data_IF_631906223217
#
_entry.id   IF_631906223217
#
_cell.length_a   1.000
_cell.length_b   1.000
_cell.length_c   1.000
_cell.angle_alpha   90.00
_cell.angle_beta   90.00
_cell.angle_gamma   90.00
#
_symmetry.space_group_name_H-M   'P 1'
#
loop_
_entity.id
_entity.type
_entity.pdbx_description
1 polymer ?
#
# COMPACT_ATOMS: atom_id res chain seq x y z
N UNK A 1 -20.23 5.64 -3.57
CA UNK A 1 -19.69 6.36 -2.57
C UNK A 1 -18.43 5.78 -2.23
N UNK A 2 -17.28 6.41 -2.35
CA UNK A 2 -16.30 6.10 -2.26
C UNK A 2 -15.54 6.32 -0.91
N UNK A 3 -15.26 5.03 0.15
CA UNK A 3 -15.20 5.33 1.57
C UNK A 3 -13.69 5.79 1.28
N UNK A 4 -13.47 5.79 0.08
CA UNK A 4 -11.59 5.84 0.62
C UNK A 4 -10.70 7.31 0.74
N UNK A 5 -9.84 7.10 1.72
CA UNK A 5 -9.37 8.39 2.78
C UNK A 5 -8.50 8.59 1.82
N UNK A 6 -8.55 10.55 0.92
CA UNK A 6 -7.33 10.50 0.32
C UNK A 6 -6.39 10.98 1.04
N UNK A 7 -6.34 11.28 2.05
CA UNK A 7 -5.03 11.76 3.23
C UNK A 7 -5.21 11.78 4.85
N UNK A 8 -5.26 11.46 5.39
CA UNK A 8 -5.45 12.02 6.99
C UNK A 8 -4.21 13.47 7.62
N UNK A 9 -4.42 14.21 7.58
CA UNK A 9 -3.64 15.65 7.03
C UNK A 9 -2.42 15.71 6.82
N UNK A 10 -1.31 15.68 6.99
CA UNK A 10 0.02 15.93 6.22
C UNK A 10 0.46 14.66 4.97
N UNK A 11 -0.11 13.38 5.77
CA UNK A 11 -0.42 12.06 5.15
C UNK A 11 -0.94 11.79 3.52
N UNK A 12 -0.13 11.51 2.36
CA UNK A 12 -1.29 11.59 1.07
C UNK A 12 -0.92 9.52 1.21
N UNK A 13 -2.58 9.54 0.90
CA UNK A 13 -2.25 8.46 0.40
C UNK A 13 -3.41 7.96 -0.86
N UNK A 14 -2.17 7.22 -1.73
CA UNK A 14 -2.30 6.45 -3.32
C UNK A 14 -3.12 5.62 -3.22
N UNK A 15 -4.42 5.21 -3.88
CA UNK A 15 -5.03 4.40 -3.93
C UNK A 15 -4.93 3.29 -5.81
N UNK A 16 -4.58 2.45 -6.10
CA UNK A 16 -4.90 2.06 -7.42
C UNK A 16 -6.09 1.50 -8.01
N UNK A 17 -6.56 0.95 -8.99
CA UNK A 17 -7.97 0.67 -9.51
C UNK A 17 -9.09 0.08 -8.74
N UNK A 18 -8.35 -1.30 -7.97
CA UNK A 18 -8.90 -2.08 -7.23
C UNK A 18 -8.81 -1.32 -5.58
N UNK A 19 -8.53 -0.07 -5.40
CA UNK A 19 -8.79 0.14 -4.06
C UNK A 19 -7.73 -0.06 -3.48
N UNK A 20 -6.89 -0.72 -3.74
CA UNK A 20 -5.99 -1.07 -2.69
C UNK A 20 -5.22 -0.02 -2.48
N UNK A 21 -4.19 0.58 -0.97
CA UNK A 21 -2.97 1.81 -1.01
C UNK A 21 -1.97 1.69 -1.52
N UNK A 22 -1.92 2.08 -2.73
CA UNK A 22 -0.05 2.00 -3.58
C UNK A 22 0.60 3.05 -2.75
N UNK A 23 0.21 3.96 -1.98
CA UNK A 23 1.19 4.88 -1.63
C UNK A 23 0.87 5.90 -0.04
N UNK A 24 1.72 5.63 0.96
CA UNK A 24 1.20 6.10 2.28
C UNK A 24 2.67 7.02 2.38
N UNK A 25 2.43 8.50 2.94
CA UNK A 25 3.00 9.25 3.44
C UNK A 25 4.87 9.12 2.89
N UNK A 26 5.36 9.14 1.34
CA UNK A 26 6.50 8.64 0.96
C UNK A 26 6.72 7.47 0.75
N UNK A 27 5.85 6.44 1.46
CA UNK A 27 5.42 4.63 1.08
C UNK A 27 5.45 4.43 0.31
N UNK A 28 5.96 3.22 -0.74
CA UNK A 28 5.47 2.80 -1.67
C UNK A 28 5.17 1.43 -0.92
N UNK A 29 3.56 0.73 -1.51
CA UNK A 29 3.29 -0.49 -1.04
C UNK A 29 3.07 -1.20 -2.40
N UNK A 30 3.24 -2.48 -2.26
CA UNK A 30 2.60 -3.18 -3.34
C UNK A 30 2.04 -4.94 -2.91
N UNK A 31 1.40 -4.88 -3.92
CA UNK A 31 0.38 -6.12 -3.58
C UNK A 31 0.32 -7.07 -4.42
N UNK A 32 0.52 -8.48 -4.18
CA UNK A 32 0.37 -9.49 -4.91
C UNK A 32 -1.25 -9.36 -5.65
N UNK A 33 -1.55 -10.66 -6.66
CA UNK A 33 -2.68 -10.70 -7.40
C UNK A 33 -3.56 -11.10 -6.26
N UNK A 34 -3.71 -11.80 -4.99
CA UNK A 34 -4.86 -11.88 -4.04
C UNK A 34 -4.94 -11.02 -3.22
N UNK A 35 -4.49 -9.55 -3.35
CA UNK A 35 -4.86 -8.58 -2.17
C UNK A 35 -3.57 -8.78 -1.15
N UNK A 36 -2.62 -9.18 -1.07
CA UNK A 36 -1.59 -9.15 -0.41
C UNK A 36 -0.25 -8.60 -0.38
N UNK A 37 0.18 -7.31 0.93
CA UNK A 37 1.19 -6.78 0.82
C UNK A 37 2.19 -7.48 0.49
N UNK A 38 2.86 -7.51 -0.13
CA UNK A 38 4.35 -8.59 -0.77
C UNK A 38 5.46 -7.60 -0.30
N UNK A 39 5.47 -6.00 -0.09
CA UNK A 39 6.58 -5.05 -0.09
C UNK A 39 6.12 -3.55 0.45
N UNK A 40 6.93 -3.15 1.06
CA UNK A 40 7.01 -1.90 1.31
C UNK A 40 7.93 -1.23 1.26
N UNK A 41 8.20 0.01 0.36
CA UNK A 41 9.28 1.11 0.51
C UNK A 41 9.32 1.73 1.12
N UNK A 42 10.11 2.47 1.62
CA UNK A 42 10.03 4.11 2.61
C UNK A 42 11.38 4.49 2.58
N UNK A 43 11.48 5.68 1.72
CA UNK A 43 13.05 6.32 1.07
C UNK A 43 13.69 4.99 1.15
N UNK A 44 15.11 4.56 1.86
CA UNK A 44 15.84 3.86 1.08
C UNK A 44 16.02 2.63 1.97
N UNK A 45 14.60 2.11 2.79
CA UNK A 45 14.20 0.85 3.59
C UNK A 45 13.79 0.38 2.94
N UNK A 46 13.84 -0.97 2.07
CA UNK A 46 12.45 -2.05 2.03
C UNK A 46 12.45 -3.22 2.94
N UNK A 47 11.11 -3.24 3.06
CA UNK A 47 10.33 -4.43 3.71
C UNK A 47 9.88 -5.75 2.74
N UNK A 48 10.23 -7.27 3.02
CA UNK A 48 9.28 -7.89 2.34
C UNK A 48 8.76 -8.65 3.02
N UNK A 49 7.43 -9.04 2.39
CA UNK A 49 6.58 -9.69 3.52
C UNK A 49 6.12 -11.20 2.23
N UNK A 50 5.96 -12.18 3.16
CA UNK A 50 6.05 -13.66 2.72
C UNK A 50 4.63 -14.39 2.92
N UNK A 51 3.65 -14.56 2.56
CA UNK A 51 2.43 -15.17 3.24
C UNK A 51 2.66 -16.75 2.78
N UNK A 52 2.14 -17.48 3.61
CA UNK A 52 2.16 -18.74 3.15
C UNK A 52 0.58 -19.28 2.48
N UNK A 53 0.50 -20.15 1.26
CA UNK A 53 -0.82 -19.85 1.04
C UNK A 53 -1.86 -21.48 1.63
N UNK A 54 -2.42 -20.59 2.92
CA UNK A 54 -3.41 -21.43 3.67
C UNK A 54 -4.70 -21.98 3.14
#
# INVERSE_FOLDING_TARGET
MSNRLPGCGRDRYGYNEWGELTTRRDQQLEWNAQGQLTRVISGNTETHYGYDAL
#
